data_IF_422622278648
#
_entry.id   IF_422622278648
#
_cell.length_a   1.000
_cell.length_b   1.000
_cell.length_c   1.000
_cell.angle_alpha   90.00
_cell.angle_beta   90.00
_cell.angle_gamma   90.00
#
_symmetry.space_group_name_H-M   'P 1'
#
loop_
_entity.id
_entity.type
_entity.pdbx_description
1 polymer ?
#
# COMPACT_ATOMS: atom_id res chain seq x y z
N UNK A 1 -9.48 -28.51 1.16
CA UNK A 1 -11.04 -28.82 0.84
C UNK A 1 -10.68 -28.99 -0.85
N UNK A 2 -10.45 -30.37 -1.18
CA UNK A 2 -10.04 -30.61 -2.96
C UNK A 2 -11.06 -30.84 -3.69
N UNK A 3 -11.78 -29.69 -4.24
CA UNK A 3 -13.10 -30.13 -5.24
C UNK A 3 -12.81 -29.79 -6.31
N UNK A 4 -12.47 -30.42 -7.33
CA UNK A 4 -12.47 -30.63 -8.75
C UNK A 4 -13.68 -30.44 -9.67
N UNK A 5 -13.35 -29.90 -10.60
CA UNK A 5 -14.67 -29.65 -11.96
C UNK A 5 -14.20 -30.24 -13.26
N UNK A 6 -15.35 -31.51 -14.05
CA UNK A 6 -15.20 -31.85 -15.04
C UNK A 6 -15.30 -30.94 -16.17
N UNK A 7 -14.72 -30.56 -16.80
CA UNK A 7 -14.54 -30.23 -18.44
C UNK A 7 -14.97 -30.96 -19.80
N UNK A 8 -15.17 -30.84 -20.97
CA UNK A 8 -15.26 -31.42 -22.21
C UNK A 8 -13.90 -31.32 -22.69
N UNK A 9 -12.99 -30.80 -21.53
CA UNK A 9 -11.20 -30.52 -22.02
C UNK A 9 -10.82 -31.17 -20.67
N UNK A 10 -11.18 -31.99 -20.02
CA UNK A 10 -10.72 -32.60 -18.65
C UNK A 10 -10.93 -32.32 -17.19
N UNK A 11 -10.78 -32.73 -16.21
CA UNK A 11 -10.69 -32.69 -14.72
C UNK A 11 -9.86 -31.62 -14.38
N UNK A 12 -10.13 -30.47 -14.09
CA UNK A 12 -9.51 -29.28 -13.50
C UNK A 12 -9.79 -28.89 -12.01
N UNK A 13 -8.76 -28.87 -11.35
CA UNK A 13 -9.36 -28.24 -9.75
C UNK A 13 -9.89 -27.26 -9.83
N UNK A 14 -10.90 -26.88 -8.69
CA UNK A 14 -12.05 -25.85 -8.96
C UNK A 14 -11.04 -24.36 -8.66
N UNK A 15 -9.58 -24.49 -7.90
CA UNK A 15 -8.98 -23.23 -7.72
C UNK A 15 -7.95 -22.68 -8.98
N UNK A 16 -8.19 -23.71 -10.34
CA UNK A 16 -7.68 -23.12 -11.53
C UNK A 16 -8.86 -22.10 -12.11
N UNK A 17 -9.94 -22.21 -11.82
CA UNK A 17 -11.04 -21.17 -12.75
C UNK A 17 -10.84 -19.64 -11.59
N UNK A 18 -10.25 -19.93 -10.20
CA UNK A 18 -10.73 -18.53 -9.46
C UNK A 18 -9.49 -17.90 -9.65
N UNK A 19 -8.54 -18.47 -10.05
CA UNK A 19 -7.28 -17.97 -10.45
C UNK A 19 -7.23 -17.09 -12.21
N UNK A 20 -8.13 -17.09 -12.59
CA UNK A 20 -8.35 -16.66 -14.25
C UNK A 20 -8.90 -15.68 -14.08
N UNK A 21 -9.95 -15.02 -13.01
CA UNK A 21 -10.61 -14.24 -12.86
C UNK A 21 -9.78 -13.30 -11.80
N UNK A 22 -8.75 -13.42 -11.32
CA UNK A 22 -7.57 -12.75 -10.64
C UNK A 22 -6.34 -12.06 -11.11
N UNK A 23 -6.38 -12.45 -13.07
CA UNK A 23 -5.32 -11.45 -13.35
C UNK A 23 -6.39 -10.07 -13.74
N UNK A 24 -7.05 -9.60 -12.83
CA UNK A 24 -6.66 -8.22 -12.51
C UNK A 24 -6.53 -7.92 -11.06
N UNK A 25 -5.39 -8.88 -10.38
CA UNK A 25 -5.44 -8.69 -8.65
C UNK A 25 -4.13 -7.16 -8.68
N UNK A 26 -3.85 -6.90 -9.78
CA UNK A 26 -2.53 -5.63 -9.81
C UNK A 26 -3.36 -4.59 -9.37
N UNK A 27 -4.69 -4.63 -8.70
CA UNK A 27 -5.41 -2.60 -8.74
C UNK A 27 -5.29 -2.15 -7.87
N UNK A 28 -5.21 -3.28 -6.39
CA UNK A 28 -4.82 -2.51 -5.36
C UNK A 28 -3.70 -3.23 -4.75
N UNK A 29 -2.67 -3.75 -5.24
CA UNK A 29 -1.17 -3.99 -5.24
C UNK A 29 -0.45 -2.67 -6.29
N UNK A 30 -0.74 -2.32 -6.94
CA UNK A 30 -0.42 -1.11 -7.54
C UNK A 30 -0.70 -0.02 -7.18
N UNK A 31 -2.12 0.28 -6.82
CA UNK A 31 -2.73 1.32 -5.48
C UNK A 31 -1.55 1.45 -4.38
N UNK A 32 -1.48 0.62 -3.98
CA UNK A 32 -0.55 0.59 -2.72
C UNK A 32 0.94 0.51 -2.84
N UNK A 33 1.25 0.23 -3.73
CA UNK A 33 2.93 0.96 -4.54
C UNK A 33 3.55 2.08 -4.64
N UNK A 34 2.09 2.43 -5.74
CA UNK A 34 2.00 4.18 -5.54
C UNK A 34 1.63 4.48 -4.17
N UNK A 35 0.95 4.28 -3.21
CA UNK A 35 0.72 5.04 -2.11
C UNK A 35 2.07 5.35 -1.26
N UNK A 36 2.78 3.84 -1.41
CA UNK A 36 4.13 3.83 -0.82
C UNK A 36 5.33 4.59 -1.38
N UNK A 37 4.69 4.69 -2.89
CA UNK A 37 6.15 5.77 -3.41
C UNK A 37 5.62 7.87 -3.42
N UNK A 38 4.15 7.60 -3.10
CA UNK A 38 4.10 8.70 -3.07
C UNK A 38 4.61 9.42 -1.30
N UNK A 39 4.42 8.58 -0.42
CA UNK A 39 4.73 8.77 1.21
C UNK A 39 6.06 9.08 1.27
N UNK A 40 6.57 8.05 0.11
CA UNK A 40 8.47 7.84 0.00
C UNK A 40 8.96 9.69 -0.47
N UNK A 41 8.13 10.11 -1.69
CA UNK A 41 8.40 11.33 -2.11
C UNK A 41 8.16 12.50 -1.14
N UNK A 42 6.59 12.44 -0.46
CA UNK A 42 6.33 13.58 0.74
C UNK A 42 7.45 13.03 1.25
N UNK A 43 7.97 12.33 1.93
CA UNK A 43 9.32 11.92 3.60
C UNK A 43 10.01 12.95 2.63
N UNK A 44 10.56 12.39 1.53
CA UNK A 44 11.95 13.08 0.78
C UNK A 44 12.18 14.27 0.63
N UNK A 45 10.85 15.19 0.35
CA UNK A 45 10.81 16.74 0.44
C UNK A 45 10.71 17.32 1.52
N UNK A 46 10.56 16.51 2.82
CA UNK A 46 9.98 17.14 4.13
C UNK A 46 11.25 17.82 4.70
N UNK A 47 10.92 18.93 5.50
CA UNK A 47 11.99 19.85 5.82
C UNK A 47 12.22 18.93 7.21
N UNK A 48 13.59 18.81 7.39
CA UNK A 48 14.02 18.03 8.84
C UNK A 48 14.03 18.41 9.88
N UNK A 49 13.87 19.45 9.87
CA UNK A 49 13.32 20.42 11.07
C UNK A 49 12.17 20.91 11.68
N UNK A 50 11.67 20.34 10.68
CA UNK A 50 9.92 19.60 10.91
C UNK A 50 9.00 18.49 9.98
N UNK A 51 9.78 17.07 10.55
CA UNK A 51 9.10 16.29 9.37
C UNK A 51 7.60 16.10 9.63
N UNK A 52 6.89 15.44 8.70
CA UNK A 52 5.41 15.22 8.91
C UNK A 52 5.08 13.77 9.77
N UNK A 53 4.10 14.35 10.69
CA UNK A 53 3.40 13.18 10.87
C UNK A 53 2.64 12.19 10.58
N UNK A 54 2.71 11.23 10.67
CA UNK A 54 0.81 10.49 9.84
C UNK A 54 0.31 11.18 9.48
N UNK A 55 -0.57 12.15 10.57
CA UNK A 55 -1.89 12.90 10.06
C UNK A 55 -1.13 13.32 9.27
N UNK A 56 -0.49 14.04 9.22
CA UNK A 56 -0.38 15.29 7.95
C UNK A 56 0.14 14.68 6.73
N UNK A 57 0.68 13.65 6.75
CA UNK A 57 0.57 12.62 5.74
C UNK A 57 -0.91 11.93 4.67
N UNK A 58 -1.37 11.90 5.88
CA UNK A 58 -2.82 11.49 5.67
C UNK A 58 -3.80 12.52 4.75
N UNK A 59 -3.83 13.78 5.59
CA UNK A 59 -4.21 15.23 4.89
C UNK A 59 -3.47 15.72 3.41
N UNK A 60 -2.35 15.44 3.13
CA UNK A 60 -1.80 15.93 1.98
C UNK A 60 -1.99 14.69 1.04
N UNK A 61 -2.06 13.63 1.12
CA UNK A 61 -2.42 12.11 0.07
C UNK A 61 -4.01 12.78 -0.43
N UNK A 62 -5.00 13.47 0.66
CA UNK A 62 -6.42 13.25 0.81
C UNK A 62 -6.50 14.12 -0.34
N UNK A 63 -5.68 15.81 -0.62
CA UNK A 63 -5.64 16.75 -0.99
C UNK A 63 -5.43 16.51 -2.59
N UNK A 64 -4.54 15.35 -2.90
CA UNK A 64 -4.05 14.31 -4.08
C UNK A 64 -4.86 13.50 -4.64
N UNK A 65 -6.45 13.38 -3.70
CA UNK A 65 -7.59 12.32 -4.46
C UNK A 65 -7.21 11.34 -3.58
N UNK A 66 -6.23 10.58 -2.53
CA UNK A 66 -6.10 9.52 -2.12
C UNK A 66 -6.59 9.41 -0.75
N UNK A 67 -7.94 9.05 -0.68
CA UNK A 67 -8.11 8.62 1.37
C UNK A 67 -7.92 7.15 1.77
N UNK A 68 -6.73 7.98 2.77
CA UNK A 68 -6.75 6.42 2.97
C UNK A 68 -6.37 6.82 5.14
N UNK A 69 -6.12 5.82 5.48
CA UNK A 69 -6.69 5.76 7.04
C UNK A 69 -5.27 5.81 7.67
N UNK A 70 -4.77 6.66 8.94
CA UNK A 70 -3.78 6.78 9.53
C UNK A 70 -3.03 5.41 9.80
N UNK A 71 -3.20 4.47 9.83
CA UNK A 71 -2.51 3.22 10.33
C UNK A 71 -2.08 2.68 8.84
N UNK A 72 -2.92 2.75 8.54
CA UNK A 72 -2.82 2.38 6.95
C UNK A 72 -0.84 3.11 6.37
N UNK A 73 -1.27 4.61 6.41
CA UNK A 73 0.30 5.55 6.25
C UNK A 73 1.33 5.09 7.25
N UNK A 74 0.77 4.23 8.19
CA UNK A 74 2.08 4.11 9.71
C UNK A 74 2.71 2.80 8.74
N UNK A 75 2.12 2.07 8.79
CA UNK A 75 1.97 0.19 8.45
C UNK A 75 2.90 0.63 6.91
N UNK A 76 2.50 1.50 5.84
CA UNK A 76 3.39 1.72 4.70
C UNK A 76 4.90 2.35 4.91
N UNK A 77 4.60 3.18 5.71
CA UNK A 77 6.02 4.25 6.30
C UNK A 77 6.85 3.21 7.04
N UNK A 78 6.56 2.08 7.77
CA UNK A 78 7.78 0.84 8.86
C UNK A 78 8.10 -0.05 7.24
N UNK A 79 6.79 0.01 6.39
CA UNK A 79 7.54 -1.25 5.07
C UNK A 79 8.68 -0.52 4.43
N UNK A 80 8.28 1.00 4.48
CA UNK A 80 9.57 1.44 4.01
C UNK A 80 10.68 1.56 4.65
N UNK A 81 10.93 1.19 5.93
CA UNK A 81 11.79 1.30 6.65
C UNK A 81 12.11 2.44 7.00
N UNK A 82 11.01 3.73 7.48
CA UNK A 82 10.83 5.13 7.57
C UNK A 82 10.88 5.51 9.57
N UNK A 83 11.63 5.68 10.00
CA UNK A 83 11.32 5.93 11.42
C UNK A 83 10.27 7.25 11.81
N UNK A 84 9.39 7.03 12.84
CA UNK A 84 8.32 7.80 12.92
C UNK A 84 8.76 9.32 13.15
N UNK A 85 7.92 10.41 13.04
CA UNK A 85 7.90 11.87 13.00
C UNK A 85 9.20 12.14 13.93
N UNK A 86 8.25 11.47 15.13
CA UNK A 86 9.47 12.20 16.14
C UNK A 86 10.96 12.01 16.35
N UNK A 87 11.41 10.35 15.89
CA UNK A 87 12.89 10.19 15.63
C UNK A 87 13.14 10.52 14.22
N UNK A 88 12.68 11.13 13.47
CA UNK A 88 12.96 12.36 12.14
C UNK A 88 13.80 13.41 12.30
N UNK A 89 13.21 13.85 13.75
CA UNK A 89 13.07 15.62 13.88
C UNK A 89 14.43 15.84 14.34
N UNK A 90 15.54 16.10 13.78
CA UNK A 90 16.44 16.49 14.45
C UNK A 90 16.19 17.88 14.97
N UNK A 91 16.96 18.18 16.22
CA UNK A 91 16.89 19.30 17.66
C UNK A 91 18.28 19.21 16.82
N UNK A 92 18.83 20.56 15.90
CA UNK A 92 20.06 21.46 15.91
C UNK A 92 19.73 22.76 15.74
#
# INVERSE_FOLDING_TARGET
TNKYVHTPQGIFELKYFFNAGISRSNGEELASEAVKTKIKQLIDNEEPSRPFSDQKLVELLKQDGIDIARRTVAKYREQLGILSSSKRRRLF
#
